data_IF_384872323676
#
_entry.id   IF_384872323676
#
_cell.length_a   1.000
_cell.length_b   1.000
_cell.length_c   1.000
_cell.angle_alpha   90.00
_cell.angle_beta   90.00
_cell.angle_gamma   90.00
#
_symmetry.space_group_name_H-M   'P 1'
#
loop_
_entity.id
_entity.type
_entity.pdbx_description
1 polymer ?
#
# COMPACT_ATOMS: atom_id res chain seq x y z
N UNK A 1 -41.39 -34.67 -27.51
CA UNK A 1 -40.49 -34.33 -26.63
C UNK A 1 -40.56 -34.03 -25.28
N UNK A 2 -39.89 -33.97 -24.12
CA UNK A 2 -39.75 -32.94 -22.89
C UNK A 2 -40.13 -33.93 -21.67
N UNK A 3 -40.25 -35.23 -21.86
CA UNK A 3 -40.67 -35.88 -20.22
C UNK A 3 -39.72 -35.78 -19.28
N UNK A 4 -38.08 -35.81 -19.73
CA UNK A 4 -37.11 -35.72 -19.03
C UNK A 4 -36.99 -34.54 -18.85
N UNK A 5 -36.99 -33.20 -19.53
CA UNK A 5 -37.38 -31.65 -18.74
C UNK A 5 -38.26 -31.53 -17.86
N UNK A 6 -39.84 -31.99 -17.96
CA UNK A 6 -40.74 -31.53 -17.10
C UNK A 6 -40.40 -32.31 -15.49
N UNK A 7 -39.52 -33.36 -15.24
CA UNK A 7 -39.55 -34.59 -14.48
C UNK A 7 -38.59 -33.82 -13.58
N UNK A 8 -37.45 -33.08 -14.10
CA UNK A 8 -35.87 -33.13 -13.55
C UNK A 8 -35.91 -31.63 -13.58
N UNK A 9 -37.43 -30.65 -13.92
CA UNK A 9 -37.10 -28.94 -13.95
C UNK A 9 -36.36 -28.33 -12.87
N UNK A 10 -36.43 -28.91 -11.59
CA UNK A 10 -36.17 -28.57 -10.31
C UNK A 10 -34.66 -29.03 -10.49
N UNK A 11 -33.25 -29.78 -10.97
CA UNK A 11 -32.83 -30.11 -10.97
C UNK A 11 -31.71 -29.23 -12.30
N UNK A 12 -32.49 -28.94 -13.39
CA UNK A 12 -31.97 -28.56 -14.38
C UNK A 12 -31.82 -26.67 -13.95
N UNK A 13 -33.24 -26.40 -13.36
CA UNK A 13 -32.89 -24.93 -13.06
C UNK A 13 -31.61 -24.88 -11.62
N UNK A 14 -31.31 -25.45 -10.74
CA UNK A 14 -30.42 -25.40 -9.97
C UNK A 14 -29.18 -25.38 -11.07
N UNK A 15 -29.18 -26.59 -11.85
CA UNK A 15 -27.83 -26.59 -13.08
C UNK A 15 -27.57 -25.09 -13.08
N UNK A 16 -28.57 -24.69 -13.92
CA UNK A 16 -28.16 -23.27 -14.33
C UNK A 16 -28.36 -22.12 -13.52
N UNK A 17 -28.82 -22.10 -12.83
CA UNK A 17 -28.46 -21.04 -11.52
C UNK A 17 -26.89 -21.43 -10.91
N UNK A 18 -26.11 -22.71 -10.68
CA UNK A 18 -25.39 -22.83 -10.62
C UNK A 18 -23.78 -22.67 -11.73
N UNK A 19 -24.44 -22.44 -13.04
CA UNK A 19 -23.48 -21.64 -13.79
C UNK A 19 -23.73 -20.32 -14.27
N UNK A 20 -25.20 -20.18 -13.84
CA UNK A 20 -24.74 -18.09 -13.69
C UNK A 20 -24.03 -17.67 -12.68
N UNK A 21 -23.91 -18.11 -11.35
CA UNK A 21 -23.34 -17.67 -10.45
C UNK A 21 -21.93 -18.05 -11.13
N UNK A 22 -21.61 -19.13 -11.26
CA UNK A 22 -20.24 -19.47 -11.54
C UNK A 22 -19.59 -17.84 -13.02
N UNK A 23 -20.62 -17.85 -13.98
CA UNK A 23 -20.40 -16.75 -14.37
C UNK A 23 -20.55 -15.52 -14.13
N UNK A 24 -21.22 -15.12 -12.53
CA UNK A 24 -21.13 -13.96 -12.38
C UNK A 24 -19.92 -13.70 -11.38
N UNK A 25 -19.74 -14.90 -10.97
CA UNK A 25 -18.42 -15.14 -9.97
C UNK A 25 -17.19 -14.38 -10.65
N UNK A 26 -16.85 -14.48 -11.89
CA UNK A 26 -16.10 -14.79 -12.84
C UNK A 26 -16.16 -13.72 -13.48
N UNK A 27 -17.10 -12.70 -13.69
CA UNK A 27 -17.05 -11.02 -14.00
C UNK A 27 -16.81 -10.23 -12.62
N UNK A 28 -17.20 -10.94 -11.64
CA UNK A 28 -16.49 -9.74 -10.59
C UNK A 28 -15.79 -10.34 -10.09
N UNK A 29 -14.54 -11.05 -10.09
CA UNK A 29 -12.79 -11.13 -9.81
C UNK A 29 -12.41 -10.30 -9.83
N UNK A 30 -11.87 -10.07 -7.79
CA UNK A 30 -11.08 -8.81 -8.00
C UNK A 30 -10.12 -9.11 -8.95
N UNK A 31 -9.58 -7.80 -9.59
CA UNK A 31 -8.40 -7.53 -9.91
C UNK A 31 -7.43 -7.94 -9.02
N UNK A 32 -6.44 -9.22 -9.18
CA UNK A 32 -5.22 -9.12 -8.40
C UNK A 32 -4.15 -8.41 -8.58
N UNK A 33 -3.41 -7.26 -7.83
CA UNK A 33 -2.20 -6.63 -7.88
C UNK A 33 -1.07 -7.87 -7.92
N UNK A 34 -0.48 -7.59 -9.50
CA UNK A 34 0.52 -8.11 -9.60
C UNK A 34 1.48 -7.58 -9.70
N UNK A 35 2.93 -7.74 -8.36
CA UNK A 35 4.31 -7.30 -8.05
C UNK A 35 5.37 -7.34 -9.59
N UNK A 36 5.58 -6.45 -10.33
CA UNK A 36 6.43 -6.52 -11.29
C UNK A 36 7.38 -6.51 -10.62
N UNK A 37 8.33 -5.84 -9.75
CA UNK A 37 9.28 -5.69 -9.31
C UNK A 37 9.73 -6.28 -7.63
N UNK A 38 10.37 -7.12 -7.59
CA UNK A 38 10.41 -7.29 -6.30
C UNK A 38 11.03 -6.62 -5.02
N UNK A 39 10.65 -6.80 -3.42
CA UNK A 39 11.51 -5.52 -2.33
C UNK A 39 12.80 -5.33 -2.39
N UNK A 40 13.83 -6.13 -3.15
CA UNK A 40 15.27 -6.15 -3.18
C UNK A 40 15.76 -5.35 -4.27
N UNK A 41 15.10 -5.46 -5.39
CA UNK A 41 14.80 -4.77 -6.70
C UNK A 41 14.20 -3.27 -6.08
N UNK A 42 13.66 -3.34 -5.72
CA UNK A 42 12.78 -1.76 -5.49
C UNK A 42 13.84 -0.94 -4.34
N UNK A 43 14.18 -1.90 -3.58
CA UNK A 43 15.55 -1.04 -2.19
C UNK A 43 16.61 -0.58 -3.70
N UNK A 44 17.12 -1.00 -4.53
CA UNK A 44 17.88 -0.54 -5.56
C UNK A 44 17.91 0.72 -6.10
N UNK A 45 16.45 0.99 -6.12
CA UNK A 45 16.23 2.03 -6.62
C UNK A 45 15.82 3.14 -6.17
N UNK A 46 15.68 2.97 -4.80
CA UNK A 46 15.31 4.09 -4.15
C UNK A 46 17.14 4.82 -4.16
N UNK A 47 18.01 4.09 -3.26
CA UNK A 47 19.52 4.25 -3.56
C UNK A 47 19.65 5.31 -4.84
N UNK A 48 19.15 4.91 -5.90
CA UNK A 48 19.51 5.44 -7.43
C UNK A 48 19.13 6.97 -7.04
N UNK A 49 20.39 7.98 -7.11
CA UNK A 49 19.86 9.34 -7.13
C UNK A 49 19.34 9.62 -8.56
N UNK A 50 18.89 8.71 -9.86
CA UNK A 50 18.26 9.40 -11.11
C UNK A 50 16.54 9.45 -10.91
N UNK A 51 16.30 8.68 -9.74
CA UNK A 51 14.84 8.50 -9.45
C UNK A 51 14.01 9.80 -9.14
N UNK A 52 15.21 11.29 -8.39
CA UNK A 52 15.19 12.40 -7.64
C UNK A 52 14.72 13.27 -8.72
N UNK A 53 13.58 14.24 -8.79
CA UNK A 53 13.96 15.61 -9.74
C UNK A 53 14.00 16.51 -8.43
N UNK A 54 14.47 17.69 -9.28
CA UNK A 54 14.72 18.67 -8.88
C UNK A 54 13.97 20.15 -8.60
N UNK A 55 13.46 20.86 -8.11
CA UNK A 55 12.25 21.74 -8.48
C UNK A 55 12.77 22.93 -10.17
N UNK A 56 13.73 22.69 -10.57
CA UNK A 56 14.14 23.10 -11.79
C UNK A 56 13.47 22.47 -13.07
N UNK A 57 13.18 21.12 -12.78
CA UNK A 57 13.21 20.36 -13.98
C UNK A 57 11.71 20.01 -13.77
N UNK A 58 10.98 20.60 -13.86
CA UNK A 58 9.26 20.31 -13.59
C UNK A 58 8.40 20.58 -14.62
N UNK A 59 9.15 21.11 -15.49
CA UNK A 59 8.67 21.33 -16.50
C UNK A 59 8.21 20.38 -17.65
N UNK A 60 6.20 20.56 -18.03
CA UNK A 60 6.44 19.60 -18.53
C UNK A 60 5.74 18.60 -17.76
N UNK A 61 6.11 18.24 -17.02
CA UNK A 61 5.41 16.73 -16.41
C UNK A 61 4.26 17.24 -15.72
N UNK A 62 3.74 15.95 -15.25
CA UNK A 62 2.64 15.88 -14.32
C UNK A 62 3.05 15.87 -12.57
N UNK A 63 2.29 16.71 -11.72
CA UNK A 63 2.87 17.13 -10.43
C UNK A 63 1.58 16.39 -9.60
N UNK A 64 1.65 15.15 -9.19
CA UNK A 64 1.35 14.58 -7.65
C UNK A 64 1.52 14.94 -6.48
N UNK A 65 0.42 15.18 -5.62
CA UNK A 65 0.47 15.49 -4.24
C UNK A 65 -0.30 14.46 -3.67
N UNK A 66 0.39 13.36 -2.89
CA UNK A 66 -0.05 12.67 -2.00
C UNK A 66 -0.26 12.82 -0.62
N UNK A 67 -0.31 14.20 -0.07
CA UNK A 67 -0.49 14.69 1.23
C UNK A 67 -2.21 14.50 1.29
N UNK A 68 -3.09 14.62 2.15
CA UNK A 68 -4.35 14.37 2.59
C UNK A 68 -5.59 15.61 1.52
N UNK A 69 -6.00 15.01 1.44
CA UNK A 69 -6.90 16.51 0.39
C UNK A 69 -7.22 17.67 1.02
N UNK A 70 -7.48 17.61 2.46
CA UNK A 70 -7.83 18.79 3.18
C UNK A 70 -6.62 19.78 3.75
N UNK A 71 -5.13 19.25 3.17
CA UNK A 71 -3.99 19.83 3.07
C UNK A 71 -3.61 20.37 1.68
N UNK A 72 -4.01 20.06 0.81
CA UNK A 72 -4.27 20.68 -0.73
C UNK A 72 -4.99 21.37 -0.98
N UNK A 73 -6.05 21.40 -0.56
CA UNK A 73 -7.13 22.48 -0.27
C UNK A 73 -6.66 24.21 0.21
N UNK A 74 -5.83 23.56 1.48
CA UNK A 74 -5.16 24.95 1.85
C UNK A 74 -3.89 25.22 1.09
N UNK A 75 -3.13 24.49 0.30
CA UNK A 75 -2.06 25.30 -0.42
C UNK A 75 -1.70 24.10 -1.49
N UNK A 76 -0.87 24.37 -2.72
CA UNK A 76 -0.73 23.43 -3.42
C UNK A 76 0.18 23.96 -4.28
N UNK A 77 1.09 23.92 -5.10
CA UNK A 77 1.71 24.17 -6.31
C UNK A 77 0.44 24.44 -7.67
N UNK A 78 0.94 25.03 -8.38
CA UNK A 78 -0.10 25.01 -9.98
C UNK A 78 0.29 24.04 -10.74
N UNK A 79 -0.62 23.62 -11.29
CA UNK A 79 -1.19 22.10 -12.23
C UNK A 79 -0.53 20.63 -11.18
N UNK A 80 -0.75 20.82 -10.17
CA UNK A 80 -0.27 19.33 -9.22
C UNK A 80 -2.02 18.94 -9.22
N UNK A 81 -2.23 17.81 -9.08
CA UNK A 81 -3.21 16.70 -8.54
C UNK A 81 -2.90 16.23 -7.53
N UNK A 82 -4.23 15.83 -6.98
CA UNK A 82 -4.16 15.11 -4.77
C UNK A 82 -4.82 13.99 -5.58
N UNK A 83 -3.55 12.84 -5.27
CA UNK A 83 -3.96 11.62 -5.20
C UNK A 83 -3.24 11.32 -3.58
N UNK A 84 -4.32 11.41 -2.89
CA UNK A 84 -3.99 10.74 -1.18
C UNK A 84 -3.58 9.62 -0.98
N UNK A 85 -2.11 9.34 0.19
CA UNK A 85 -1.94 8.27 0.13
C UNK A 85 -2.79 6.74 0.07
N UNK A 86 -4.21 7.22 0.82
CA UNK A 86 -4.50 6.23 1.13
C UNK A 86 -6.08 6.05 -0.04
N UNK A 87 -5.63 6.70 -0.70
CA UNK A 87 -7.04 6.27 -2.13
C UNK A 87 -5.76 6.10 -3.22
N UNK A 88 -4.36 5.61 -3.41
CA UNK A 88 -3.72 5.95 -4.54
C UNK A 88 -3.94 4.28 -5.48
N UNK A 89 -4.39 4.05 -4.66
CA UNK A 89 -4.78 2.67 -5.26
C UNK A 89 -6.55 2.38 -5.95
N UNK A 90 -7.17 3.77 -5.40
CA UNK A 90 -8.43 3.55 -5.81
C UNK A 90 -8.65 3.68 -7.43
N UNK A 91 -9.46 2.97 -8.02
CA UNK A 91 -9.55 2.70 -9.39
C UNK A 91 -9.37 4.15 -9.94
N UNK A 92 -9.88 5.34 -9.73
CA UNK A 92 -9.76 6.82 -10.24
C UNK A 92 -8.30 6.76 -10.48
N UNK A 93 -7.66 6.67 -9.20
CA UNK A 93 -6.02 7.10 -8.75
C UNK A 93 -5.42 5.98 -10.42
N UNK A 94 -5.44 4.69 -10.33
CA UNK A 94 -4.81 3.89 -11.09
C UNK A 94 -5.43 4.31 -12.58
N UNK A 95 -6.77 4.75 -13.11
CA UNK A 95 -6.75 4.92 -14.33
C UNK A 95 -5.87 6.17 -14.67
N UNK A 96 -5.69 7.34 -14.08
CA UNK A 96 -4.60 8.12 -14.02
C UNK A 96 -3.01 7.94 -14.27
N UNK A 97 -2.57 6.67 -13.46
CA UNK A 97 -0.99 5.81 -13.62
C UNK A 97 -1.25 5.27 -14.53
N UNK A 98 -2.56 4.57 -15.14
CA UNK A 98 -2.38 4.08 -16.58
C UNK A 98 -2.12 5.36 -17.63
N UNK A 99 -3.03 6.07 -17.97
CA UNK A 99 -2.92 6.93 -18.65
C UNK A 99 -1.28 7.78 -19.07
N UNK A 100 -0.72 8.20 -17.34
CA UNK A 100 0.22 8.55 -17.49
C UNK A 100 1.26 7.55 -18.44
N UNK A 101 0.99 6.68 -17.55
CA UNK A 101 1.89 5.68 -18.03
C UNK A 101 2.08 5.20 -19.86
N UNK A 102 0.85 4.92 -20.45
CA UNK A 102 0.31 4.82 -21.92
C UNK A 102 0.72 6.13 -22.54
N UNK A 103 0.68 7.46 -22.13
CA UNK A 103 0.72 8.59 -22.97
C UNK A 103 2.51 8.55 -22.50
N UNK A 104 3.35 8.01 -22.16
CA UNK A 104 4.70 8.42 -21.90
C UNK A 104 4.76 9.38 -20.88
N UNK A 105 3.59 10.26 -20.26
CA UNK A 105 4.09 11.77 -19.57
C UNK A 105 4.62 11.10 -18.03
N UNK A 106 5.99 11.70 -18.12
CA UNK A 106 6.54 11.63 -16.49
C UNK A 106 5.48 12.54 -15.32
N UNK A 107 6.16 11.68 -14.35
CA UNK A 107 5.22 11.93 -13.67
C UNK A 107 6.25 12.54 -12.09
N UNK A 108 5.60 13.19 -11.30
CA UNK A 108 6.48 13.99 -10.15
C UNK A 108 5.51 13.91 -8.80
N UNK A 109 5.64 12.58 -7.98
CA UNK A 109 5.64 12.59 -6.78
C UNK A 109 6.03 13.38 -5.65
N UNK A 110 5.08 14.33 -4.91
CA UNK A 110 5.83 15.02 -3.93
C UNK A 110 4.54 14.81 -2.72
N UNK A 111 5.03 14.96 -1.33
CA UNK A 111 4.60 15.13 -0.33
C UNK A 111 5.45 16.48 0.68
N UNK A 112 4.97 16.50 2.18
CA UNK A 112 5.04 17.18 2.73
C UNK A 112 6.96 17.39 2.73
N UNK A 113 7.32 16.18 2.77
CA UNK A 113 8.96 15.61 2.52
C UNK A 113 9.07 14.72 1.87
N UNK A 114 10.09 14.63 1.66
CA UNK A 114 10.54 13.65 0.57
C UNK A 114 10.30 11.89 0.65
N UNK A 115 10.14 11.81 1.96
CA UNK A 115 10.09 10.47 3.10
C UNK A 115 8.47 10.33 2.69
N UNK A 116 7.85 11.22 2.90
CA UNK A 116 6.31 10.93 2.82
C UNK A 116 6.01 10.19 1.09
N UNK A 117 6.84 11.28 0.26
CA UNK A 117 6.57 10.34 -1.05
C UNK A 117 7.29 8.83 -1.65
N UNK A 118 8.53 8.51 -0.95
CA UNK A 118 9.02 7.53 -1.13
C UNK A 118 8.53 6.09 -0.82
N UNK A 119 7.73 5.82 -0.32
CA UNK A 119 6.76 5.01 0.56
C UNK A 119 5.54 4.52 -1.02
N UNK A 120 4.76 5.77 -1.55
CA UNK A 120 3.72 5.54 -2.19
C UNK A 120 4.41 5.09 -3.67
N UNK A 121 5.63 6.08 -3.62
CA UNK A 121 6.52 6.02 -4.97
C UNK A 121 6.97 4.64 -4.71
N UNK A 122 7.71 3.58 -4.17
CA UNK A 122 8.25 2.37 -4.18
C UNK A 122 7.16 1.37 -4.38
N UNK A 123 5.70 1.76 -3.81
CA UNK A 123 4.81 0.93 -4.31
C UNK A 123 4.42 0.88 -5.83
N UNK A 124 4.13 2.51 -5.95
CA UNK A 124 3.89 2.66 -8.19
C UNK A 124 4.93 1.50 -8.68
N UNK A 125 6.24 1.78 -8.18
CA UNK A 125 7.38 1.24 -8.71
C UNK A 125 7.07 -0.26 -8.64
N UNK A 126 6.95 -1.11 -7.56
CA UNK A 126 6.59 -2.84 -7.41
C UNK A 126 5.33 -2.91 -8.72
N UNK A 127 4.08 -1.89 -8.62
CA UNK A 127 3.23 -2.12 -9.53
C UNK A 127 3.62 -2.19 -11.04
N UNK A 128 4.80 -0.91 -11.56
CA UNK A 128 5.13 -1.52 -13.06
C UNK A 128 5.05 0.29 -13.30
N UNK A 129 4.50 0.87 -12.24
CA UNK A 129 4.44 2.51 -13.43
C UNK A 129 5.75 3.10 -12.95
N UNK A 130 7.15 3.40 -13.86
CA UNK A 130 8.32 3.41 -14.38
C UNK A 130 8.37 4.59 -14.67
N UNK A 131 7.51 5.31 -15.22
CA UNK A 131 7.51 6.99 -15.47
C UNK A 131 7.11 7.66 -14.11
N UNK A 132 7.23 7.35 -13.14
CA UNK A 132 6.99 8.27 -12.13
C UNK A 132 8.45 7.95 -11.55
N UNK A 133 9.24 10.04 -10.78
CA UNK A 133 9.85 10.09 -9.72
C UNK A 133 9.34 11.01 -8.31
N UNK A 134 10.61 11.16 -7.51
CA UNK A 134 10.40 11.61 -6.76
C UNK A 134 10.58 12.83 -7.21
N UNK A 135 10.08 14.09 -6.09
CA UNK A 135 10.66 15.11 -5.86
C UNK A 135 11.54 15.54 -5.22
N UNK A 136 12.86 16.55 -5.21
CA UNK A 136 13.43 16.56 -4.14
C UNK A 136 13.25 17.66 -3.17
N UNK A 137 13.40 17.16 -1.54
CA UNK A 137 12.77 18.01 -0.75
C UNK A 137 11.34 17.47 -0.15
N UNK A 138 10.49 18.65 -0.54
CA UNK A 138 9.22 18.74 -0.24
C UNK A 138 8.31 20.36 -0.20
N UNK A 139 7.03 20.16 0.12
CA UNK A 139 6.38 21.49 0.07
C UNK A 139 6.60 22.18 1.98
N UNK A 140 6.41 23.30 1.80
CA UNK A 140 6.40 24.07 2.98
C UNK A 140 4.83 24.32 2.89
N UNK A 141 4.37 24.73 3.86
CA UNK A 141 2.90 25.29 4.66
C UNK A 141 2.31 26.28 3.93
N UNK A 142 3.47 27.18 3.07
CA UNK A 142 2.70 28.10 2.28
C UNK A 142 2.21 27.62 0.94
N UNK A 143 2.21 26.27 0.57
CA UNK A 143 2.33 25.66 -0.69
C UNK A 143 3.26 25.98 -1.43
N UNK A 144 4.78 25.88 -1.52
CA UNK A 144 5.96 26.38 -2.14
C UNK A 144 6.58 25.05 -2.32
N UNK A 145 7.63 24.68 -3.26
CA UNK A 145 8.33 23.44 -3.09
C UNK A 145 9.58 24.61 -1.89
N UNK A 146 9.99 23.47 -1.49
CA UNK A 146 11.10 23.64 -0.51
C UNK A 146 11.99 22.19 -1.19
N UNK A 147 13.56 22.96 -1.54
CA UNK A 147 14.48 22.09 -1.38
C UNK A 147 14.96 21.89 -0.17
N UNK A 148 15.29 20.35 0.51
CA UNK A 148 15.86 19.83 1.32
C UNK A 148 17.06 19.57 0.79
N UNK A 149 18.27 20.60 1.08
CA UNK A 149 19.63 20.45 1.10
C UNK A 149 20.01 18.90 1.67
N UNK A 150 20.46 18.08 -0.10
CA UNK A 150 20.96 17.01 0.18
C UNK A 150 21.75 16.70 1.47
N UNK A 151 20.58 15.99 2.79
CA UNK A 151 21.46 15.80 3.74
C UNK A 151 22.60 14.34 3.48
N UNK A 152 23.50 15.21 3.87
CA UNK A 152 24.48 14.16 3.86
C UNK A 152 24.37 13.15 3.91
N UNK A 153 24.25 12.04 3.34
CA UNK A 153 24.20 10.47 3.76
C UNK A 153 25.23 10.73 5.10
N UNK A 154 24.63 10.40 6.13
CA UNK A 154 25.56 10.41 7.57
C UNK A 154 25.61 9.08 7.90
N UNK A 155 26.94 8.91 7.02
CA UNK A 155 27.82 7.38 7.07
C UNK A 155 27.29 7.45 8.65
N UNK A 156 27.16 6.49 9.47
CA UNK A 156 27.19 5.77 10.56
C UNK A 156 28.88 5.21 10.67
N UNK A 157 29.21 6.04 11.53
CA UNK A 157 30.73 5.62 11.94
C UNK A 157 31.19 4.19 12.73
N UNK A 158 29.78 3.85 13.12
CA UNK A 158 30.04 2.35 13.63
C UNK A 158 29.29 1.51 12.63
N UNK A 159 29.88 0.61 12.29
CA UNK A 159 30.11 -0.69 11.33
C UNK A 159 29.12 -1.59 12.06
N UNK A 160 27.72 -1.16 12.18
CA UNK A 160 26.93 -2.36 12.67
C UNK A 160 26.45 -3.49 11.98
N UNK A 161 27.20 -4.08 11.02
CA UNK A 161 27.35 -5.32 11.12
C UNK A 161 28.28 -6.06 11.69
N UNK A 162 29.48 -5.59 12.40
CA UNK A 162 29.87 -6.31 13.64
C UNK A 162 28.93 -6.99 14.79
N UNK A 163 28.04 -5.71 14.94
CA UNK A 163 27.42 -6.31 16.21
C UNK A 163 25.79 -7.29 15.61
N UNK A 164 25.87 -7.31 14.45
CA UNK A 164 24.68 -8.55 14.30
C UNK A 164 25.57 -10.20 14.35
N UNK A 165 26.91 -10.11 14.43
CA UNK A 165 27.66 -11.60 14.58
C UNK A 165 27.57 -11.91 16.06
N UNK A 166 27.14 -10.90 17.11
CA UNK A 166 26.91 -11.74 18.61
C UNK A 166 25.19 -12.19 19.04
N UNK A 167 24.69 -12.08 17.99
CA UNK A 167 23.56 -12.64 17.97
C UNK A 167 23.27 -13.79 16.88
N UNK A 168 24.11 -14.87 17.24
CA UNK A 168 24.34 -16.25 16.92
C UNK A 168 23.06 -16.65 18.33
N UNK A 169 21.89 -17.21 17.67
CA UNK A 169 21.47 -17.82 18.11
C UNK A 169 22.42 -18.98 18.66
N UNK A 170 22.33 -19.46 20.25
CA UNK A 170 22.38 -19.91 21.04
C UNK A 170 21.27 -21.41 20.98
N UNK A 171 22.24 -22.23 20.19
CA UNK A 171 21.45 -23.51 19.41
C UNK A 171 20.02 -23.55 20.13
N UNK A 172 19.08 -23.23 19.64
CA UNK A 172 17.86 -24.50 20.21
C UNK A 172 17.67 -25.45 19.49
N UNK A 173 18.41 -26.62 19.12
CA UNK A 173 18.40 -28.03 19.09
C UNK A 173 16.66 -28.79 19.64
N UNK A 174 15.87 -29.32 18.65
CA UNK A 174 14.95 -30.03 19.27
C UNK A 174 13.85 -29.76 20.51
N UNK A 175 12.67 -29.38 19.71
CA UNK A 175 11.74 -29.91 19.94
C UNK A 175 11.24 -30.90 20.81
N UNK A 176 10.81 -30.30 22.09
CA UNK A 176 10.22 -31.18 22.69
C UNK A 176 8.74 -30.72 22.88
N UNK A 177 7.59 -31.33 22.75
CA UNK A 177 6.29 -30.66 22.54
C UNK A 177 5.50 -30.56 24.31
N UNK A 178 6.01 -29.23 25.09
CA UNK A 178 5.25 -28.96 25.89
C UNK A 178 3.44 -28.98 26.17
N UNK A 179 3.40 -29.74 26.44
CA UNK A 179 1.73 -30.33 26.83
C UNK A 179 1.29 -28.70 27.84
N UNK A 180 1.14 -27.79 27.02
CA UNK A 180 0.05 -26.67 27.98
C UNK A 180 -1.18 -27.33 29.24
N UNK A 181 -0.37 -27.25 30.09
CA UNK A 181 -1.12 -27.75 31.10
C UNK A 181 -1.90 -26.39 31.56
N UNK A 182 -3.25 -26.67 32.11
CA UNK A 182 -4.84 -26.14 31.95
C UNK A 182 -4.75 -24.90 32.47
N UNK A 183 -4.83 -23.38 32.44
CA UNK A 183 -4.86 -22.60 33.46
C UNK A 183 -5.88 -22.47 34.30
N UNK A 184 -6.08 -22.70 35.46
CA UNK A 184 -7.20 -22.77 36.27
C UNK A 184 -7.57 -21.40 36.49
N UNK A 185 -8.85 -20.97 35.46
CA UNK A 185 -9.92 -19.99 35.02
C UNK A 185 -10.66 -19.58 37.04
N UNK A 186 -10.30 -18.83 37.36
CA UNK A 186 -10.57 -18.63 39.14
C UNK A 186 -11.54 -17.41 38.46
N UNK A 187 -12.82 -18.08 39.10
CA UNK A 187 -14.47 -17.65 38.62
C UNK A 187 -14.70 -15.81 39.79
N UNK A 188 -14.58 -14.79 39.08
CA UNK A 188 -14.93 -13.87 40.36
C UNK A 188 -16.35 -13.93 40.23
N UNK A 189 -16.66 -14.45 41.76
CA UNK A 189 -18.31 -14.39 42.01
C UNK A 189 -18.80 -12.83 41.75
N UNK A 190 -20.03 -12.75 40.92
CA UNK A 190 -20.95 -12.24 40.76
C UNK A 190 -21.33 -11.91 42.33
N UNK A 191 -21.41 -10.82 42.61
CA UNK A 191 -22.27 -9.82 43.73
C UNK A 191 -23.74 -10.10 43.76
N UNK A 192 -24.74 -10.73 44.29
CA UNK A 192 -26.14 -10.74 44.16
C UNK A 192 -26.66 -9.35 44.49
N UNK A 193 -26.89 -8.75 43.14
CA UNK A 193 -27.82 -7.68 43.85
C UNK A 193 -29.46 -8.35 44.27
N UNK A 194 -29.72 -8.31 45.50
CA UNK A 194 -30.57 -8.05 46.54
C UNK A 194 -31.23 -6.72 46.61
N UNK A 195 -32.64 -6.87 46.02
CA UNK A 195 -32.97 -5.52 46.12
C UNK A 195 -34.52 -5.63 47.27
N UNK A 196 -34.97 -4.48 47.44
CA UNK A 196 -35.92 -3.79 48.61
C UNK A 196 -35.47 -3.06 49.26
N UNK A 197 -35.86 -1.71 49.81
CA UNK A 197 -37.27 -1.15 49.16
C UNK A 197 -37.79 -0.45 50.79
N UNK A 198 -38.14 0.57 50.27
CA UNK A 198 -39.01 1.98 50.92
C UNK A 198 -37.86 3.35 50.32
#
# INVERSE_FOLDING_TARGET
MNRFLKKNKLWLSFLGLGIAIVLLAFLFRPVTIHYQVSAEESLKLVNNPSVQVGIADLAGKQIIDVRPSNIFAQGHPENAINLPIRQLLDEESVEIFDDLLASGKEAILYGCDELQATAPWLLLQQLGYKNIKLLKGGINPLGKFNETAAGATEVSVIDTSAFRIKTEVKNATEITQVKKKPQVVITVKKEVSSGGGC
#
